data_IF_718516671267
#
_entry.id   IF_718516671267
#
_cell.length_a   1.000
_cell.length_b   1.000
_cell.length_c   1.000
_cell.angle_alpha   90.00
_cell.angle_beta   90.00
_cell.angle_gamma   90.00
#
_symmetry.space_group_name_H-M   'P 1'
#
loop_
_entity.id
_entity.type
_entity.pdbx_description
1 polymer ?
#
# COMPACT_ATOMS: atom_id res chain seq x y z
N UNK A 1 -6.04 -47.25 56.64
CA UNK A 1 -6.04 -45.62 56.44
C UNK A 1 -4.81 -45.20 56.41
N UNK A 2 -4.05 -45.38 55.40
CA UNK A 2 -4.68 -44.34 54.56
C UNK A 2 -4.33 -44.48 52.99
N UNK A 3 -4.89 -44.23 51.94
CA UNK A 3 -4.89 -44.83 50.40
C UNK A 3 -4.23 -43.33 49.66
N UNK A 4 -3.15 -43.14 49.27
CA UNK A 4 -2.63 -42.11 48.19
C UNK A 4 -2.06 -42.28 47.22
N UNK A 5 -3.21 -42.51 45.76
CA UNK A 5 -3.28 -41.94 44.79
C UNK A 5 -1.88 -41.72 44.23
N UNK A 6 -1.25 -42.16 43.35
CA UNK A 6 -0.35 -41.06 42.27
C UNK A 6 -0.23 -42.02 40.88
N UNK A 7 -1.12 -41.30 40.29
CA UNK A 7 -1.43 -41.53 38.43
C UNK A 7 -0.67 -40.31 38.14
N UNK A 8 0.12 -40.26 37.11
CA UNK A 8 0.77 -39.43 36.36
C UNK A 8 0.78 -39.86 34.50
N UNK A 9 -0.32 -39.28 34.25
CA UNK A 9 -0.65 -39.17 32.88
C UNK A 9 0.76 -38.43 32.80
N UNK A 10 1.69 -39.37 31.61
CA UNK A 10 2.40 -39.09 30.09
C UNK A 10 1.58 -38.11 29.00
N UNK A 11 1.37 -37.12 29.16
CA UNK A 11 0.46 -36.02 28.13
C UNK A 11 1.79 -35.65 27.08
N UNK A 12 2.20 -36.36 25.91
CA UNK A 12 2.92 -35.55 25.14
C UNK A 12 2.57 -34.76 24.14
N UNK A 13 3.05 -33.43 24.53
CA UNK A 13 2.38 -32.10 24.27
C UNK A 13 3.42 -32.61 22.83
N UNK A 14 2.11 -32.32 21.86
CA UNK A 14 2.57 -32.28 20.22
C UNK A 14 2.52 -30.77 20.03
N UNK A 15 2.90 -29.92 20.60
CA UNK A 15 3.28 -28.36 19.51
C UNK A 15 3.48 -28.33 17.99
N UNK A 16 2.61 -28.52 17.79
CA UNK A 16 1.78 -27.71 16.26
C UNK A 16 2.78 -25.84 16.24
N UNK A 17 3.54 -25.98 16.05
CA UNK A 17 3.83 -24.03 15.28
C UNK A 17 3.19 -23.66 14.26
N UNK A 18 2.00 -23.45 14.41
CA UNK A 18 1.88 -23.20 13.11
C UNK A 18 1.91 -21.95 12.86
N UNK A 19 2.42 -21.33 12.10
CA UNK A 19 3.16 -20.08 11.66
C UNK A 19 1.79 -18.75 11.82
N UNK A 20 1.48 -18.16 12.41
CA UNK A 20 0.42 -17.01 11.85
C UNK A 20 0.57 -16.26 11.04
N UNK A 21 0.46 -16.42 9.83
CA UNK A 21 -0.12 -15.55 8.84
C UNK A 21 -0.75 -14.41 9.21
N UNK A 22 -0.25 -13.07 9.00
CA UNK A 22 -0.70 -11.98 9.56
C UNK A 22 -0.79 -11.57 8.35
N UNK A 23 -2.55 -11.27 8.58
CA UNK A 23 -2.86 -10.29 7.17
C UNK A 23 -2.36 -9.21 6.98
N UNK A 24 -2.09 -8.37 6.01
CA UNK A 24 -1.86 -6.92 6.07
C UNK A 24 -2.91 -6.22 5.95
N UNK A 25 -2.92 -5.33 6.87
CA UNK A 25 -4.17 -3.71 7.24
C UNK A 25 -4.02 -3.34 6.41
N UNK A 26 -3.77 -3.47 4.90
CA UNK A 26 -3.99 -2.67 4.08
C UNK A 26 -3.64 -3.66 2.10
N UNK A 27 -4.35 -3.18 1.05
CA UNK A 27 -4.08 -3.59 -0.26
C UNK A 27 -2.74 -4.04 -0.51
N UNK A 28 -1.98 -4.52 -0.23
CA UNK A 28 0.01 -4.96 -0.80
C UNK A 28 0.18 -4.75 -2.40
N UNK A 29 -1.06 -4.86 -2.87
CA UNK A 29 -0.55 -4.22 -4.35
C UNK A 29 -0.68 -2.97 -4.56
N UNK A 30 0.18 -2.21 -5.55
CA UNK A 30 -0.06 -0.54 -5.64
C UNK A 30 -1.20 -0.51 -6.28
N UNK A 31 -2.27 0.46 -6.24
CA UNK A 31 -2.98 1.65 -6.78
C UNK A 31 -2.40 1.49 -7.72
N UNK A 32 -2.90 1.66 -9.21
CA UNK A 32 -1.98 2.77 -10.39
C UNK A 32 -3.33 2.92 -10.71
N UNK A 33 -3.65 4.30 -10.96
CA UNK A 33 -4.25 4.94 -11.37
C UNK A 33 -4.42 5.15 -12.92
N UNK A 34 -5.54 4.85 -13.63
CA UNK A 34 -5.56 5.40 -15.09
C UNK A 34 -5.73 6.63 -15.75
N UNK A 35 -6.40 7.64 -14.89
CA UNK A 35 -6.91 8.65 -15.22
C UNK A 35 -6.74 10.00 -14.01
N UNK A 36 -6.60 11.67 -14.74
CA UNK A 36 -6.49 11.76 -15.51
C UNK A 36 -5.54 11.23 -17.01
N UNK A 37 -4.58 10.80 -16.12
CA UNK A 37 -3.56 9.84 -17.48
C UNK A 37 -2.96 8.74 -16.37
N UNK A 38 -3.06 7.74 -17.27
CA UNK A 38 -2.34 6.59 -17.60
C UNK A 38 -1.50 6.69 -16.31
N UNK A 39 -1.08 5.55 -15.47
CA UNK A 39 -0.16 5.24 -15.28
C UNK A 39 0.77 5.92 -14.02
N UNK A 40 -0.14 6.53 -12.99
CA UNK A 40 0.19 6.29 -11.93
C UNK A 40 0.26 6.20 -10.75
N UNK A 41 1.04 5.54 -9.82
CA UNK A 41 1.61 4.98 -8.95
C UNK A 41 1.22 5.21 -7.38
N UNK A 42 0.60 4.85 -6.94
CA UNK A 42 0.70 4.70 -5.33
C UNK A 42 0.58 3.60 -4.75
N UNK A 43 1.83 3.77 -3.44
CA UNK A 43 1.77 2.14 -2.68
C UNK A 43 1.15 2.28 -0.91
N UNK A 44 0.68 1.91 -0.31
CA UNK A 44 0.54 1.98 0.53
C UNK A 44 1.59 1.45 1.86
N UNK A 45 2.31 0.51 0.91
CA UNK A 45 3.47 -0.23 1.62
C UNK A 45 4.36 0.92 2.18
N UNK A 46 4.71 1.88 0.76
CA UNK A 46 5.68 2.73 1.00
C UNK A 46 5.41 4.18 2.22
N UNK A 47 4.15 4.73 2.10
CA UNK A 47 3.61 5.43 3.04
C UNK A 47 3.04 5.10 4.36
N UNK A 48 2.88 3.29 4.78
CA UNK A 48 3.01 3.02 6.15
C UNK A 48 4.09 2.90 6.67
N UNK A 49 5.50 1.97 5.98
CA UNK A 49 6.48 2.26 6.09
C UNK A 49 6.95 3.56 6.47
N UNK A 50 6.61 4.65 6.78
CA UNK A 50 7.19 5.88 7.07
C UNK A 50 6.33 6.40 7.88
N UNK A 51 5.42 5.18 8.72
CA UNK A 51 4.44 5.89 9.68
C UNK A 51 3.29 6.67 9.81
N UNK A 52 2.97 6.35 8.63
CA UNK A 52 1.76 6.85 8.03
C UNK A 52 0.49 6.19 9.00
N UNK A 53 -0.73 6.67 9.32
CA UNK A 53 -1.56 6.31 9.99
C UNK A 53 -2.79 6.04 8.59
N UNK A 54 -3.64 5.12 9.16
CA UNK A 54 -4.75 5.26 8.10
C UNK A 54 -5.36 6.47 7.86
N UNK A 55 -5.98 6.83 9.30
CA UNK A 55 -6.77 8.26 9.31
C UNK A 55 -6.15 9.43 8.26
N UNK A 56 -5.21 9.45 8.63
CA UNK A 56 -4.16 10.32 8.06
C UNK A 56 -4.55 10.52 6.51
N UNK A 57 -4.87 9.38 5.33
CA UNK A 57 -5.67 9.88 3.87
C UNK A 57 -6.65 9.61 4.17
N UNK A 58 -7.26 8.50 4.99
CA UNK A 58 -8.87 8.18 5.28
C UNK A 58 -9.57 8.79 6.32
N UNK A 59 -11.02 9.30 6.11
CA UNK A 59 -11.47 9.37 4.76
C UNK A 59 -11.42 11.26 4.37
N UNK A 60 -10.66 12.00 4.80
CA UNK A 60 -10.74 13.09 4.81
C UNK A 60 -9.93 13.04 2.97
N UNK A 61 -8.58 12.64 2.33
CA UNK A 61 -7.79 13.06 1.22
C UNK A 61 -8.32 11.69 0.82
N UNK A 62 -8.51 10.96 0.73
CA UNK A 62 -8.83 9.65 -0.33
C UNK A 62 -10.25 9.16 0.57
N UNK A 63 -11.12 8.68 -0.25
CA UNK A 63 -12.15 7.85 0.75
C UNK A 63 -11.35 6.25 0.05
N UNK A 64 -11.98 5.20 1.14
CA UNK A 64 -11.32 3.57 1.16
C UNK A 64 -12.24 3.09 0.19
N UNK A 65 -11.72 3.50 -1.36
CA UNK A 65 -12.40 2.64 -2.34
C UNK A 65 -11.00 3.22 -3.62
N UNK A 66 -10.76 2.16 -3.66
CA UNK A 66 -9.44 1.98 -5.06
C UNK A 66 -9.75 3.01 -6.19
N UNK A 67 -8.89 4.16 -6.35
CA UNK A 67 -9.06 4.54 -7.85
C UNK A 67 -10.59 5.69 -7.90
N UNK A 68 -11.07 5.55 -6.42
CA UNK A 68 -12.49 6.41 -6.69
C UNK A 68 -12.26 8.00 -7.18
N UNK A 69 -11.16 8.20 -6.18
CA UNK A 69 -10.95 9.88 -6.96
C UNK A 69 -10.45 10.50 -7.51
N UNK A 70 -9.86 9.10 -8.88
CA UNK A 70 -9.85 9.59 -10.03
C UNK A 70 -11.09 10.07 -10.93
N UNK A 71 -12.64 10.15 -10.52
CA UNK A 71 -13.79 10.39 -11.54
C UNK A 71 -13.83 11.92 -11.14
N UNK A 72 -13.50 12.53 -9.81
CA UNK A 72 -12.86 13.98 -9.53
C UNK A 72 -12.32 14.62 -10.59
N UNK A 73 -13.09 15.97 -11.36
CA UNK A 73 -12.68 16.78 -12.25
C UNK A 73 -11.53 17.54 -11.82
N UNK A 74 -11.40 17.84 -10.56
CA UNK A 74 -9.89 18.24 -10.23
C UNK A 74 -9.16 17.48 -9.53
N UNK A 75 -8.88 16.30 -9.97
CA UNK A 75 -7.62 15.48 -9.33
C UNK A 75 -7.00 15.34 -10.53
N UNK A 76 -6.16 16.98 -10.42
CA UNK A 76 -5.41 17.11 -12.03
C UNK A 76 -4.11 17.79 -10.88
N UNK A 77 -2.88 17.80 -11.63
CA UNK A 77 -1.09 18.18 -10.70
C UNK A 77 -1.51 19.79 -10.14
N UNK A 78 -2.76 20.47 -10.93
CA UNK A 78 -3.16 21.74 -10.33
C UNK A 78 -3.20 21.73 -8.81
N UNK A 79 -4.51 21.20 -8.53
CA UNK A 79 -4.87 20.85 -7.50
C UNK A 79 -3.90 20.43 -6.58
N UNK A 80 -2.55 19.14 -6.64
CA UNK A 80 -1.96 18.74 -6.23
C UNK A 80 -0.71 20.13 -5.27
N UNK A 81 -0.73 20.67 -6.34
CA UNK A 81 0.28 22.18 -6.11
C UNK A 81 -0.56 23.40 -5.27
N UNK A 82 -1.52 23.25 -4.80
CA UNK A 82 -2.68 23.93 -4.07
C UNK A 82 -2.89 22.87 -3.04
N UNK A 83 -1.96 22.03 -2.63
CA UNK A 83 -1.99 20.76 -1.81
C UNK A 83 -2.94 19.71 -0.99
N UNK A 84 -3.67 20.12 -2.85
CA UNK A 84 -4.73 18.70 -2.74
C UNK A 84 -4.46 17.56 -2.72
N UNK A 85 -5.31 16.38 -2.68
CA UNK A 85 -4.59 14.78 -2.71
C UNK A 85 -3.05 14.65 -2.64
N UNK A 86 -2.40 14.12 -3.44
CA UNK A 86 -0.64 13.93 -3.05
C UNK A 86 -0.05 15.44 -2.32
N UNK A 87 -0.64 16.10 -3.22
CA UNK A 87 -0.09 17.49 -2.79
C UNK A 87 -0.09 17.84 -1.19
N UNK A 88 -1.01 17.39 -0.95
CA UNK A 88 -1.35 17.36 0.91
C UNK A 88 0.15 17.75 1.71
N UNK A 89 0.74 16.33 0.95
CA UNK A 89 2.15 16.16 1.77
C UNK A 89 3.64 16.26 0.83
N UNK A 90 3.14 15.76 -0.28
CA UNK A 90 4.19 16.62 -1.43
C UNK A 90 3.97 17.68 -2.00
N UNK A 91 4.35 18.71 -0.75
CA UNK A 91 4.27 20.07 -0.89
C UNK A 91 6.12 20.84 -1.06
N UNK A 92 6.79 19.63 -0.71
CA UNK A 92 8.15 20.19 -0.79
C UNK A 92 8.65 20.49 0.99
N UNK A 93 8.05 20.53 1.71
CA UNK A 93 8.07 20.48 3.00
C UNK A 93 8.23 19.25 3.86
N UNK A 94 6.98 18.68 3.79
CA UNK A 94 7.00 17.05 4.32
C UNK A 94 7.11 15.95 3.79
N UNK A 95 6.76 15.93 2.57
CA UNK A 95 7.98 15.12 1.66
C UNK A 95 8.26 16.50 0.24
N UNK A 96 8.99 14.94 -1.08
CA UNK A 96 9.03 15.85 -2.43
C UNK A 96 7.89 17.01 -2.90
N UNK A 97 8.19 17.83 -3.12
CA UNK A 97 7.40 18.24 -4.22
C UNK A 97 6.87 17.58 -5.40
N UNK A 98 5.51 17.76 -5.54
CA UNK A 98 4.49 16.86 -6.86
C UNK A 98 5.28 17.30 -8.21
N UNK A 99 5.92 18.71 -7.91
CA UNK A 99 6.01 19.14 -8.92
C UNK A 99 7.39 19.14 -9.47
N UNK A 100 8.93 18.00 -8.76
CA UNK A 100 9.58 18.24 -8.87
C UNK A 100 10.34 16.74 -9.06
N UNK A 101 9.36 15.81 -9.27
CA UNK A 101 9.95 14.70 -9.22
C UNK A 101 8.98 13.84 -10.35
N UNK A 102 8.55 14.02 -11.35
CA UNK A 102 7.51 13.69 -11.90
C UNK A 102 7.64 11.83 -12.20
N UNK A 103 8.47 11.27 -12.65
CA UNK A 103 8.72 10.26 -13.00
C UNK A 103 8.39 9.23 -11.33
N UNK A 104 8.87 9.59 -10.13
CA UNK A 104 8.34 8.71 -9.06
C UNK A 104 6.95 8.36 -8.79
N UNK A 105 6.25 8.89 -9.84
CA UNK A 105 4.51 8.61 -9.57
C UNK A 105 4.31 8.15 -10.96
N UNK A 106 4.41 9.20 -12.13
CA UNK A 106 4.10 9.04 -13.37
C UNK A 106 4.83 8.08 -14.17
N UNK A 107 4.25 6.44 -14.04
CA UNK A 107 5.31 5.23 -14.55
C UNK A 107 4.95 5.21 -15.98
N UNK A 108 3.99 5.76 -16.96
CA UNK A 108 3.88 5.52 -18.27
C UNK A 108 2.99 4.10 -17.94
N UNK A 109 2.74 4.12 -19.34
CA UNK A 109 1.88 2.45 -20.16
C UNK A 109 3.30 1.25 -19.44
N UNK A 110 4.10 1.50 -20.08
CA UNK A 110 5.04 0.20 -19.43
C UNK A 110 5.33 0.22 -17.91
N UNK A 111 5.53 1.08 -17.20
CA UNK A 111 5.33 1.21 -15.63
C UNK A 111 3.99 0.27 -15.15
N UNK A 112 2.91 0.61 -15.68
CA UNK A 112 1.60 0.25 -15.07
C UNK A 112 1.63 -1.61 -15.76
N UNK A 113 2.11 -2.11 -16.83
CA UNK A 113 2.06 -3.28 -17.62
C UNK A 113 3.24 -3.82 -16.51
N UNK A 114 4.33 -3.20 -16.05
CA UNK A 114 5.52 -4.00 -15.41
C UNK A 114 4.96 -4.17 -14.02
N UNK A 115 4.02 -3.02 -13.18
CA UNK A 115 2.90 -3.58 -11.82
C UNK A 115 2.19 -4.39 -11.76
N UNK A 116 1.38 -4.61 -13.11
CA UNK A 116 0.38 -5.98 -13.42
C UNK A 116 0.98 -7.60 -13.31
N UNK A 117 2.21 -7.33 -14.07
CA UNK A 117 2.95 -8.71 -13.96
C UNK A 117 3.81 -9.13 -13.28
N UNK A 118 3.65 -8.51 -11.97
CA UNK A 118 4.45 -9.01 -10.73
C UNK A 118 5.80 -8.33 -10.63
N UNK A 119 6.05 -7.39 -11.43
CA UNK A 119 7.82 -6.36 -11.34
C UNK A 119 8.38 -7.77 -12.25
N UNK A 120 8.49 -8.37 -13.08
CA UNK A 120 9.15 -9.14 -13.69
C UNK A 120 9.38 -8.28 -14.96
N UNK A 121 10.74 -7.76 -15.48
CA UNK A 121 11.06 -7.30 -16.49
C UNK A 121 10.52 -8.42 -18.03
N UNK A 122 10.01 -7.66 -18.44
CA UNK A 122 9.68 -8.41 -19.64
C UNK A 122 11.31 -8.10 -20.43
N UNK A 123 11.57 -9.74 -21.15
CA UNK A 123 13.00 -10.48 -21.42
C UNK A 123 13.16 -9.43 -22.88
N UNK A 124 13.24 -7.80 -23.42
CA UNK A 124 13.15 -8.08 -24.63
C UNK A 124 14.20 -8.59 -25.56
N UNK A 125 13.58 -9.97 -26.34
CA UNK A 125 14.69 -10.46 -27.18
C UNK A 125 15.15 -9.14 -28.43
N UNK A 126 16.36 -9.49 -28.78
CA UNK A 126 17.45 -8.65 -29.95
C UNK A 126 17.63 -10.02 -30.40
#
# INVERSE_FOLDING_TARGET
MTIRTLFMTAVAALSLAAGVAVAASYPEAPIVYDKPVRGVIFSHKVHVDKGLGCDMCHNHLFEQQAKKVQANKDFVMESLYQGKYCGACHNGSLAFASNTRCATCHIGVKGDERSKNGGKAEKKGH
#
